data_IF_292945886183
#
_entry.id   IF_292945886183
#
_cell.length_a   1.000
_cell.length_b   1.000
_cell.length_c   1.000
_cell.angle_alpha   90.00
_cell.angle_beta   90.00
_cell.angle_gamma   90.00
#
_symmetry.space_group_name_H-M   'P 1'
#
loop_
_entity.id
_entity.type
_entity.pdbx_description
1 polymer ?
#
# COMPACT_ATOMS: atom_id res chain seq x y z
N UNK A 1 -2.18 -2.93 0.00
CA UNK A 1 -2.93 -3.45 -0.83
C UNK A 1 -3.95 -3.91 -0.63
N UNK A 2 -5.13 -3.57 -0.87
CA UNK A 2 -6.81 -3.84 -0.60
C UNK A 2 -7.74 -4.92 -1.68
N UNK A 3 -7.44 -6.22 -1.45
CA UNK A 3 -8.13 -7.14 -2.28
C UNK A 3 -9.34 -7.38 -2.02
N UNK A 4 -10.12 -7.60 -2.96
CA UNK A 4 -11.71 -7.97 -3.17
C UNK A 4 -11.79 -9.41 -3.80
N UNK A 5 -12.60 -10.35 -3.55
CA UNK A 5 -12.49 -12.10 -3.76
C UNK A 5 -13.98 -11.94 -5.00
N UNK A 6 -14.76 -10.93 -5.22
CA UNK A 6 -15.46 -11.20 -5.71
C UNK A 6 -15.88 -9.75 -6.92
N UNK A 7 -16.49 -10.48 -7.81
CA UNK A 7 -16.94 -11.97 -8.66
C UNK A 7 -15.24 -12.31 -8.97
N UNK A 8 -14.40 -11.52 -9.03
CA UNK A 8 -13.10 -11.91 -9.55
C UNK A 8 -11.75 -11.51 -8.11
N UNK A 9 -10.57 -11.86 -8.16
CA UNK A 9 -9.58 -11.70 -7.34
C UNK A 9 -8.89 -10.35 -8.06
N UNK A 10 -9.44 -9.36 -7.01
CA UNK A 10 -9.20 -7.87 -7.58
C UNK A 10 -8.03 -7.13 -6.32
N UNK A 11 -7.34 -6.33 -7.06
CA UNK A 11 -6.87 -5.39 -5.89
C UNK A 11 -6.73 -3.88 -6.59
N UNK A 12 -7.04 -3.19 -5.44
CA UNK A 12 -7.33 -1.50 -5.64
C UNK A 12 -6.22 -0.84 -5.77
N UNK A 13 -5.90 -0.50 -7.13
CA UNK A 13 -5.31 0.44 -7.42
C UNK A 13 -5.92 2.00 -7.29
N UNK A 14 -4.73 2.96 -7.36
CA UNK A 14 -5.03 4.42 -7.32
C UNK A 14 -4.06 5.03 -8.27
N UNK A 15 -4.86 6.14 -9.27
CA UNK A 15 -3.77 7.20 -9.66
C UNK A 15 -3.68 8.10 -8.84
N UNK A 16 -2.14 8.49 -8.99
CA UNK A 16 -1.86 9.77 -8.31
C UNK A 16 -2.15 10.99 -9.36
N UNK A 17 -2.76 12.36 -8.64
CA UNK A 17 -2.86 13.27 -9.44
C UNK A 17 -1.57 13.97 -9.12
N UNK A 18 -0.47 14.95 -10.17
CA UNK A 18 0.52 15.80 -10.57
C UNK A 18 0.72 16.81 -9.93
N UNK A 19 1.65 17.36 -9.03
CA UNK A 19 1.88 18.35 -8.98
C UNK A 19 3.61 18.55 -9.16
N UNK A 20 4.25 17.25 -8.66
CA UNK A 20 5.81 17.52 -8.09
C UNK A 20 6.73 16.26 -8.74
N UNK A 21 6.92 14.93 -8.70
CA UNK A 21 7.63 14.53 -9.03
C UNK A 21 7.47 12.97 -10.09
N UNK A 22 8.43 12.49 -10.39
CA UNK A 22 9.22 11.80 -11.69
C UNK A 22 8.51 10.47 -12.36
N UNK A 23 6.96 10.29 -11.77
CA UNK A 23 6.38 9.09 -12.00
C UNK A 23 3.93 9.50 -12.67
N UNK A 24 4.43 10.41 -13.30
CA UNK A 24 3.04 10.88 -13.99
C UNK A 24 2.13 9.77 -14.08
N UNK A 25 0.95 10.00 -13.45
CA UNK A 25 -0.28 9.23 -13.60
C UNK A 25 0.18 7.65 -13.14
N UNK A 26 1.28 7.32 -12.72
CA UNK A 26 1.45 5.93 -12.18
C UNK A 26 0.79 5.81 -11.35
N UNK A 27 0.24 4.02 -11.81
CA UNK A 27 -0.81 3.42 -10.70
C UNK A 27 0.42 2.91 -9.72
N UNK A 28 -0.34 3.32 -8.29
CA UNK A 28 0.39 2.77 -7.29
C UNK A 28 -1.15 1.64 -6.36
N UNK A 29 -0.45 1.11 -5.24
CA UNK A 29 -1.29 1.12 -4.05
C UNK A 29 -1.93 1.82 -3.35
N UNK A 30 -3.00 2.18 -2.54
CA UNK A 30 -2.77 3.55 -1.42
C UNK A 30 -2.00 3.41 -0.47
N UNK A 31 -1.43 4.27 -0.04
CA UNK A 31 -0.85 4.49 1.17
C UNK A 31 0.44 5.49 0.77
N UNK A 32 0.66 6.17 1.67
CA UNK A 32 2.05 7.14 2.28
C UNK A 32 3.36 7.04 2.93
N UNK A 33 3.21 8.21 3.70
CA UNK A 33 4.08 8.57 4.51
C UNK A 33 3.77 8.09 5.98
N UNK A 34 4.58 7.59 6.71
CA UNK A 34 4.23 7.38 8.08
C UNK A 34 4.17 9.09 8.86
N UNK A 35 3.28 9.27 9.54
CA UNK A 35 3.04 10.60 10.34
C UNK A 35 3.43 10.43 11.88
N UNK A 36 3.13 11.72 12.38
CA UNK A 36 3.54 11.24 13.69
C UNK A 36 2.66 11.02 14.66
N UNK A 37 1.31 11.03 13.75
CA UNK A 37 0.33 10.48 15.14
C UNK A 37 -0.15 9.24 14.44
N UNK A 38 0.64 8.79 13.20
CA UNK A 38 0.18 7.32 13.89
C UNK A 38 1.13 6.26 14.44
N UNK A 39 2.81 6.85 15.24
CA UNK A 39 2.87 7.12 16.03
C UNK A 39 2.75 7.03 17.44
N UNK A 40 1.59 7.90 17.60
CA UNK A 40 0.85 8.22 18.63
C UNK A 40 0.82 6.88 19.92
N UNK A 41 1.39 7.09 21.20
CA UNK A 41 0.94 6.09 22.13
C UNK A 41 -0.44 5.43 22.56
N UNK A 42 -1.55 6.72 22.26
CA UNK A 42 -2.68 6.44 22.44
C UNK A 42 -3.32 5.17 21.47
N UNK A 43 -2.75 4.86 20.32
CA UNK A 43 -2.85 3.99 19.93
C UNK A 43 -3.18 2.70 20.50
N UNK A 44 -2.15 2.75 21.52
CA UNK A 44 -2.29 0.83 22.15
C UNK A 44 -3.59 1.08 23.15
N UNK A 45 -4.01 1.93 23.08
CA UNK A 45 -5.31 1.61 23.74
C UNK A 45 -6.48 1.63 23.00
N UNK A 46 -6.21 2.14 21.74
CA UNK A 46 -7.58 2.32 20.57
C UNK A 46 -7.41 1.12 19.47
N UNK A 47 -6.14 0.28 19.44
CA UNK A 47 -5.82 -0.34 18.37
C UNK A 47 -6.13 -2.04 19.07
N UNK A 48 -6.97 -3.19 18.47
CA UNK A 48 -6.46 -4.35 18.74
C UNK A 48 -5.22 -4.83 18.03
N UNK A 49 -4.56 -5.76 18.87
CA UNK A 49 -3.47 -6.51 18.54
C UNK A 49 -1.87 -6.04 17.91
N UNK A 50 -1.71 -4.62 19.29
CA UNK A 50 -1.20 -3.50 19.16
C UNK A 50 0.26 -4.53 19.75
N UNK A 51 0.36 -5.30 20.93
CA UNK A 51 1.10 -6.13 20.96
C UNK A 51 0.97 -7.35 20.00
N UNK A 52 0.53 -8.15 19.59
CA UNK A 52 0.75 -9.27 18.28
C UNK A 52 1.37 -8.81 17.32
N UNK A 53 1.49 -7.23 16.99
CA UNK A 53 2.54 -6.84 15.82
C UNK A 53 3.48 -6.24 16.76
N UNK A 54 4.97 -6.31 15.44
CA UNK A 54 6.15 -5.74 15.55
C UNK A 54 6.46 -4.42 15.74
N UNK A 55 6.89 -3.62 17.09
CA UNK A 55 7.03 -2.44 17.22
C UNK A 55 7.36 -1.35 16.02
N UNK A 56 8.17 -2.27 15.47
CA UNK A 56 8.13 -1.06 14.06
C UNK A 56 7.40 -1.41 12.94
N UNK A 57 6.27 -2.03 13.08
CA UNK A 57 5.31 -2.47 11.89
C UNK A 57 3.93 -1.56 12.60
N UNK A 58 4.34 -1.26 13.57
CA UNK A 58 2.83 -0.63 14.34
C UNK A 58 2.33 0.92 13.67
N UNK A 59 3.32 1.72 13.39
CA UNK A 59 3.35 3.09 12.46
C UNK A 59 3.08 2.67 11.55
N UNK A 60 3.59 2.03 10.74
CA UNK A 60 3.66 1.50 9.40
C UNK A 60 2.09 0.60 9.09
N UNK A 61 1.32 0.19 10.06
CA UNK A 61 0.22 0.18 10.09
C UNK A 61 -0.57 0.57 10.37
N UNK A 62 -0.95 1.70 11.02
CA UNK A 62 -1.32 2.33 11.07
C UNK A 62 -1.71 3.24 10.04
N UNK A 63 -0.77 4.22 9.16
CA UNK A 63 -0.32 4.70 8.60
C UNK A 63 -0.85 4.04 7.04
N UNK A 64 -0.70 2.79 6.85
CA UNK A 64 -1.74 2.03 5.22
C UNK A 64 -2.74 2.13 6.00
N UNK A 65 -3.93 1.78 7.16
CA UNK A 65 -4.88 2.01 7.54
C UNK A 65 -6.14 3.86 6.70
N UNK A 66 -4.92 4.60 7.57
CA UNK A 66 -5.30 6.06 7.62
C UNK A 66 -5.14 6.67 5.94
N UNK A 67 -3.92 6.24 5.21
CA UNK A 67 -3.46 6.08 3.70
C UNK A 67 -4.97 6.34 2.78
N UNK A 68 -5.00 4.86 3.24
CA UNK A 68 -6.20 3.97 2.64
C UNK A 68 -7.31 4.36 2.65
N UNK A 69 -7.70 5.20 4.15
CA UNK A 69 -9.34 5.86 4.39
C UNK A 69 -9.08 7.15 3.49
N UNK A 70 -8.03 7.55 3.54
CA UNK A 70 -7.55 9.22 3.19
C UNK A 70 -7.94 9.23 1.60
N UNK A 71 -7.61 8.61 0.53
CA UNK A 71 -7.59 7.97 -0.49
C UNK A 71 -8.16 7.83 -1.31
N UNK A 72 -9.00 6.55 -0.67
CA UNK A 72 -9.99 5.66 -1.44
C UNK A 72 -11.12 5.80 -0.48
N UNK A 73 -11.16 6.00 0.50
CA UNK A 73 -12.56 6.06 1.80
C UNK A 73 -12.51 4.63 2.54
N UNK A 74 -11.98 3.68 1.83
CA UNK A 74 -11.66 2.50 2.42
C UNK A 74 -11.01 2.53 4.02
N UNK A 75 -11.87 1.80 4.95
CA UNK A 75 -11.21 1.65 6.38
C UNK A 75 -11.07 0.12 6.46
N UNK A 76 -9.75 -0.21 5.90
CA UNK A 76 -9.13 -1.57 6.29
C UNK A 76 -8.81 -1.83 7.42
N UNK A 77 -8.71 -3.16 7.89
CA UNK A 77 -8.62 -3.84 9.28
C UNK A 77 -9.67 -3.12 10.29
N UNK A 78 -10.59 -2.55 10.11
CA UNK A 78 -11.88 -2.57 11.09
C UNK A 78 -12.71 -3.27 11.10
N UNK A 79 -13.10 -3.79 12.18
CA UNK A 79 -14.77 -4.97 12.71
C UNK A 79 -15.42 -4.75 12.77
N UNK A 80 -15.80 -2.92 12.71
CA UNK A 80 -17.51 -1.85 12.81
C UNK A 80 -16.74 -0.97 11.71
N UNK A 81 -16.98 -0.67 10.67
CA UNK A 81 -17.08 0.25 10.45
C UNK A 81 -18.01 1.52 10.17
N UNK A 82 -17.91 2.68 10.13
CA UNK A 82 -18.88 4.04 10.64
C UNK A 82 -20.33 3.57 9.46
N UNK A 83 -20.94 3.71 10.10
CA UNK A 83 -22.14 3.00 8.65
C UNK A 83 -22.74 4.31 7.89
N UNK A 84 -22.27 5.94 8.20
CA UNK A 84 -21.96 7.14 7.45
C UNK A 84 -21.09 7.71 6.76
N UNK A 85 -21.20 6.81 5.45
CA UNK A 85 -20.17 7.24 4.37
C UNK A 85 -19.60 8.68 3.53
N UNK A 86 -20.82 9.80 3.89
CA UNK A 86 -20.88 11.32 3.99
C UNK A 86 -19.92 11.46 4.83
N UNK A 87 -20.45 11.22 6.20
CA UNK A 87 -19.61 11.87 7.63
C UNK A 87 -18.19 11.38 7.21
N UNK A 88 -17.99 10.07 7.00
CA UNK A 88 -16.28 9.78 6.14
C UNK A 88 -15.75 10.68 5.25
N UNK A 89 -16.78 11.49 3.73
CA UNK A 89 -16.04 12.20 3.09
C UNK A 89 -15.29 13.46 3.73
N UNK A 90 -16.22 14.15 4.62
CA UNK A 90 -16.19 15.39 5.32
C UNK A 90 -15.24 15.16 6.31
N UNK A 91 -14.67 13.72 7.29
CA UNK A 91 -13.64 13.54 7.77
C UNK A 91 -12.33 13.32 7.11
N UNK A 92 -12.08 12.99 5.84
CA UNK A 92 -11.09 12.86 5.06
C UNK A 92 -11.07 14.42 4.37
N UNK A 93 -11.43 14.80 4.31
CA UNK A 93 -11.19 16.32 4.22
C UNK A 93 -10.99 16.96 5.30
N UNK A 94 -11.31 16.75 6.61
CA UNK A 94 -10.66 17.66 7.57
C UNK A 94 -9.34 16.98 8.04
N UNK A 95 -8.94 15.70 7.70
CA UNK A 95 -7.55 14.72 7.83
C UNK A 95 -6.62 15.88 6.93
N UNK A 96 -6.91 15.99 5.71
CA UNK A 96 -6.07 16.16 4.53
C UNK A 96 -5.89 17.91 4.66
N UNK A 97 -6.67 18.85 5.30
CA UNK A 97 -6.40 20.04 5.84
C UNK A 97 -5.82 20.38 7.13
N UNK A 98 -5.60 19.14 7.81
CA UNK A 98 -4.79 18.96 9.22
C UNK A 98 -5.41 19.36 10.40
N UNK A 99 -6.92 19.63 9.86
CA UNK A 99 -7.95 19.89 11.30
C UNK A 99 -8.26 19.19 12.09
N UNK A 100 -8.41 17.90 11.66
CA UNK A 100 -8.77 16.41 12.31
C UNK A 100 -7.40 15.71 12.13
N UNK A 101 -6.76 14.87 13.55
CA UNK A 101 -6.28 13.61 13.21
C UNK A 101 -6.89 12.12 13.27
N UNK A 102 -6.51 11.28 12.51
CA UNK A 102 -7.11 9.98 12.27
C UNK A 102 -7.28 8.89 13.89
N UNK A 103 -6.19 9.37 14.79
CA UNK A 103 -6.94 8.64 15.99
C UNK A 103 -7.80 9.36 16.59
N UNK A 104 -8.24 10.73 16.55
CA UNK A 104 -9.14 11.45 16.87
C UNK A 104 -10.40 10.76 16.19
N UNK A 105 -10.36 10.71 14.89
CA UNK A 105 -11.48 10.32 14.13
C UNK A 105 -11.78 8.93 14.59
N UNK A 106 -10.97 8.02 15.19
CA UNK A 106 -11.08 6.52 15.20
C UNK A 106 -11.67 6.68 16.91
N UNK A 107 -11.67 7.39 17.44
CA UNK A 107 -12.30 7.61 19.15
C UNK A 107 -13.36 8.08 19.04
N UNK A 108 -13.45 9.37 18.09
CA UNK A 108 -14.79 10.32 17.84
C UNK A 108 -15.94 9.23 17.39
N UNK A 109 -15.42 7.76 16.49
CA UNK A 109 -16.54 7.22 15.66
C UNK A 109 -16.74 5.87 15.99
N UNK A 110 -15.84 5.73 17.48
CA UNK A 110 -16.05 4.33 17.97
C UNK A 110 -15.55 3.41 17.41
N UNK A 111 -14.42 3.64 16.39
CA UNK A 111 -14.08 2.65 15.21
C UNK A 111 -13.12 1.54 16.16
N UNK A 112 -13.23 0.46 15.64
CA UNK A 112 -12.04 -0.36 16.36
C UNK A 112 -10.85 -1.29 15.23
N UNK A 113 -10.22 -0.87 15.16
CA UNK A 113 -8.84 -0.95 14.02
C UNK A 113 -8.23 -2.67 15.06
N UNK A 114 -8.16 -3.43 14.13
CA UNK A 114 -6.88 -4.53 14.63
C UNK A 114 -6.08 -4.54 13.52
N UNK A 115 -4.94 -4.63 14.00
CA UNK A 115 -3.74 -4.26 13.54
C UNK A 115 -3.56 -5.37 12.93
N UNK A 116 -3.56 -6.86 13.28
CA UNK A 116 -3.52 -8.24 12.58
C UNK A 116 -4.39 -8.35 11.59
N UNK A 117 -5.27 -8.10 11.25
CA UNK A 117 -5.74 -7.88 10.07
C UNK A 117 -5.21 -7.35 8.53
N UNK A 118 -4.20 -6.44 8.72
CA UNK A 118 -3.16 -6.48 7.95
C UNK A 118 -1.96 -7.78 7.88
N UNK A 119 -1.73 -8.27 6.73
CA UNK A 119 -0.96 -9.12 6.40
C UNK A 119 0.62 -8.24 5.94
N UNK A 120 1.60 -8.35 6.74
CA UNK A 120 3.46 -7.79 6.12
C UNK A 120 3.78 -8.54 4.69
N UNK A 121 3.47 -8.21 3.95
CA UNK A 121 3.50 -8.82 2.36
C UNK A 121 4.83 -8.22 2.00
N UNK A 122 5.26 -7.28 2.06
CA UNK A 122 6.79 -6.76 1.45
C UNK A 122 7.41 -5.83 2.22
N UNK A 123 8.66 -5.59 3.01
CA UNK A 123 9.16 -4.38 2.83
C UNK A 123 10.18 -3.72 2.15
N UNK A 124 10.24 -2.61 1.70
CA UNK A 124 11.21 -2.23 0.72
C UNK A 124 12.69 -0.94 0.74
N UNK A 125 13.48 -1.19 1.02
CA UNK A 125 14.53 -0.13 1.47
C UNK A 125 14.95 0.64 0.34
N UNK A 126 14.75 1.10 -0.10
CA UNK A 126 15.53 2.04 -1.36
C UNK A 126 16.74 1.69 -1.44
N UNK A 127 17.50 1.25 -2.35
CA UNK A 127 19.32 1.36 -2.72
C UNK A 127 19.86 2.64 -2.16
N UNK A 128 21.01 2.33 -1.34
CA UNK A 128 21.79 3.77 -1.42
C UNK A 128 22.47 4.35 -1.71
N UNK A 129 22.60 4.39 -3.03
CA UNK A 129 23.10 5.37 -4.31
C UNK A 129 21.96 6.36 -4.67
N UNK A 130 20.63 5.90 -4.28
CA UNK A 130 19.67 6.87 -4.95
C UNK A 130 19.15 8.73 -3.44
N UNK A 131 19.54 9.63 -4.24
CA UNK A 131 19.37 10.48 -3.30
C UNK A 131 17.78 10.32 -2.25
N UNK A 132 16.81 9.88 -2.94
CA UNK A 132 15.62 9.98 -2.15
C UNK A 132 15.59 8.27 -1.87
N UNK A 133 15.60 8.17 -0.48
CA UNK A 133 15.29 7.06 0.35
C UNK A 133 13.92 6.84 0.71
N UNK A 134 13.36 5.59 0.75
CA UNK A 134 12.11 5.55 1.58
C UNK A 134 12.46 3.94 2.19
N UNK A 135 11.69 3.83 3.20
CA UNK A 135 11.35 2.23 4.23
C UNK A 135 10.16 1.83 3.59
N UNK A 136 9.50 1.20 2.84
CA UNK A 136 8.24 1.04 2.54
C UNK A 136 7.83 -0.38 2.97
N UNK A 137 6.96 -0.48 3.99
CA UNK A 137 6.51 -1.14 4.27
C UNK A 137 4.74 -1.96 3.10
N UNK A 138 4.84 -2.96 2.79
CA UNK A 138 3.63 -3.42 1.93
C UNK A 138 2.79 -4.15 2.93
N UNK A 139 1.37 -3.94 3.42
CA UNK A 139 0.53 -4.79 3.50
C UNK A 139 -0.83 -4.95 2.48
N UNK A 140 -0.96 -6.46 3.00
CA UNK A 140 -1.92 -7.03 2.33
C UNK A 140 -3.55 -7.13 3.38
N UNK A 141 -4.77 -6.61 2.77
CA UNK A 141 -5.63 -6.58 3.83
C UNK A 141 -7.09 -6.88 2.71
N UNK A 142 -8.02 -7.45 3.48
CA UNK A 142 -9.32 -7.42 3.00
C UNK A 142 -9.68 -6.06 2.93
N UNK A 143 -10.52 -6.04 1.43
CA UNK A 143 -11.31 -4.71 1.15
C UNK A 143 -12.46 -4.10 1.92
N UNK A 144 -12.59 -3.47 2.92
CA UNK A 144 -14.00 -3.21 3.13
C UNK A 144 -15.50 -2.95 2.25
N UNK A 145 -16.41 -3.73 2.70
CA UNK A 145 -18.02 -3.43 1.75
C UNK A 145 -17.91 -2.38 1.01
N UNK A 146 -17.72 -2.26 -0.52
CA UNK A 146 -18.65 -0.87 -1.18
C UNK A 146 -17.71 -0.47 -2.26
N UNK A 147 -17.41 0.80 -2.90
CA UNK A 147 -16.86 1.30 -3.76
C UNK A 147 -15.74 2.68 -3.29
N UNK A 148 -14.61 2.18 -3.59
CA UNK A 148 -13.37 3.00 -2.94
C UNK A 148 -13.77 4.16 -4.16
N UNK A 149 -13.65 5.47 -3.59
CA UNK A 149 -13.57 6.91 -3.75
C UNK A 149 -12.81 7.54 -4.14
N UNK A 150 -12.25 8.08 -4.66
CA UNK A 150 -10.72 8.84 -4.51
C UNK A 150 -10.96 10.29 -4.48
N UNK A 151 -10.27 11.02 -3.01
CA UNK A 151 -10.07 11.88 -2.65
C UNK A 151 -9.95 13.52 -3.55
N UNK A 152 -9.91 13.12 -5.12
CA UNK A 152 -10.62 13.95 -5.93
C UNK A 152 -9.00 15.15 -5.90
N UNK A 153 -8.33 14.95 -5.15
CA UNK A 153 -6.91 15.74 -5.23
C UNK A 153 -5.61 15.32 -5.37
N UNK A 154 -5.47 14.15 -4.24
CA UNK A 154 -4.17 13.28 -4.39
C UNK A 154 -4.10 12.09 -5.20
N UNK A 155 -5.60 11.99 -5.17
CA UNK A 155 -5.64 10.64 -6.30
C UNK A 155 -7.11 10.91 -7.08
N UNK A 156 -6.65 10.80 -8.36
CA UNK A 156 -7.57 11.26 -8.84
C UNK A 156 -8.69 9.82 -9.73
N UNK A 157 -8.09 8.80 -9.30
CA UNK A 157 -8.89 7.49 -10.17
C UNK A 157 -8.43 6.89 -9.26
N UNK A 158 -9.85 5.70 -9.03
CA UNK A 158 -9.27 4.15 -8.22
C UNK A 158 -10.07 3.67 -9.14
N UNK A 159 -9.15 2.25 -9.35
CA UNK A 159 -9.39 0.96 -10.00
C UNK A 159 -9.47 -0.37 -9.31
N UNK A 160 -10.28 -0.82 -9.46
CA UNK A 160 -10.38 -2.15 -9.29
C UNK A 160 -9.81 -3.27 -10.35
N UNK A 161 -8.41 -3.78 -10.27
CA UNK A 161 -8.08 -4.73 -11.28
C UNK A 161 -7.61 -6.18 -10.50
N UNK A 162 -7.59 -6.90 -11.49
CA UNK A 162 -7.38 -8.32 -11.31
C UNK A 162 -5.58 -7.95 -10.91
N UNK A 163 -4.68 -8.33 -10.47
CA UNK A 163 -3.32 -8.69 -10.51
C UNK A 163 -2.74 -8.98 -12.14
N UNK A 164 -2.64 -9.65 -12.29
CA UNK A 164 -2.11 -10.05 -13.68
C UNK A 164 -3.22 -9.16 -14.60
N UNK A 165 -4.07 -8.58 -14.85
CA UNK A 165 -4.15 -7.52 -16.06
C UNK A 165 -3.57 -5.99 -15.53
N UNK A 166 -3.19 -5.61 -14.36
CA UNK A 166 -3.17 -4.61 -14.10
C UNK A 166 -1.34 -4.83 -14.61
N UNK A 167 -0.55 -6.04 -14.48
CA UNK A 167 0.51 -5.89 -15.17
C UNK A 167 0.77 -5.92 -16.44
N UNK A 168 -0.35 -6.74 -17.28
CA UNK A 168 -0.60 -7.13 -18.19
C UNK A 168 -0.71 -5.68 -19.03
N UNK A 169 -1.63 -4.69 -18.56
CA UNK A 169 -1.90 -2.91 -18.53
C UNK A 169 0.14 -2.50 -18.78
N UNK A 170 0.92 -2.96 -17.82
CA UNK A 170 1.92 -2.04 -18.21
C UNK A 170 2.61 -2.57 -19.27
N UNK A 171 2.58 -3.87 -19.26
CA UNK A 171 3.25 -4.28 -20.58
C UNK A 171 2.69 -3.77 -21.72
N UNK A 172 2.10 -3.63 -21.90
CA UNK A 172 1.07 -2.97 -23.24
C UNK A 172 1.31 -1.54 -23.42
N UNK A 173 2.19 -0.69 -22.00
CA UNK A 173 2.10 0.54 -22.19
C UNK A 173 0.91 1.38 -22.05
N UNK A 174 -0.19 0.58 -21.38
CA UNK A 174 -1.37 1.57 -21.50
C UNK A 174 -1.29 1.98 -19.74
N UNK A 175 -0.60 1.54 -18.75
CA UNK A 175 -0.81 2.34 -17.57
C UNK A 175 0.95 2.06 -16.90
N UNK A 176 1.41 3.27 -16.44
CA UNK A 176 2.73 3.36 -15.80
C UNK A 176 2.45 2.85 -14.45
N UNK A 177 3.17 1.84 -13.72
CA UNK A 177 3.28 0.99 -12.55
C UNK A 177 4.73 1.02 -12.05
N UNK A 178 4.84 1.75 -10.75
CA UNK A 178 6.22 1.69 -10.16
C UNK A 178 7.00 0.47 -9.99
N UNK A 179 8.27 0.30 -10.09
CA UNK A 179 8.94 -0.85 -9.99
C UNK A 179 8.49 -2.04 -8.76
N UNK A 180 8.63 -0.95 -7.51
CA UNK A 180 8.21 -2.05 -6.51
C UNK A 180 6.62 -2.48 -6.54
N UNK A 181 5.58 -1.69 -6.91
CA UNK A 181 4.23 -1.90 -7.04
C UNK A 181 4.07 -3.16 -7.98
N UNK A 182 4.77 -3.04 -9.49
CA UNK A 182 4.57 -4.11 -10.21
C UNK A 182 5.35 -5.66 -9.92
N UNK A 183 6.58 -5.79 -9.14
CA UNK A 183 6.95 -6.36 -7.96
C UNK A 183 5.95 -7.40 -7.45
N UNK A 184 5.16 -6.86 -6.66
CA UNK A 184 3.84 -7.06 -5.92
C UNK A 184 2.94 -7.40 -6.18
N UNK A 185 2.79 -7.00 -7.63
CA UNK A 185 1.58 -7.81 -8.61
C UNK A 185 2.07 -8.33 -9.10
N UNK A 186 3.22 -8.67 -9.34
CA UNK A 186 3.65 -10.17 -9.00
C UNK A 186 3.55 -11.06 -8.90
N UNK A 187 3.77 -11.03 -7.64
CA UNK A 187 3.75 -12.10 -6.58
C UNK A 187 2.11 -12.31 -6.02
N UNK A 188 1.23 -10.83 -5.99
CA UNK A 188 -0.40 -11.39 -5.95
C UNK A 188 -0.74 -12.41 -7.14
N UNK A 189 -0.54 -11.72 -8.06
CA UNK A 189 -1.29 -12.58 -9.45
C UNK A 189 -0.88 -14.13 -9.42
N UNK A 190 0.12 -14.78 -8.28
CA UNK A 190 0.05 -16.17 -8.08
C UNK A 190 -0.49 -17.21 -7.46
N UNK A 191 -1.68 -16.12 -6.82
CA UNK A 191 -3.16 -16.15 -6.05
C UNK A 191 -4.18 -15.67 -6.13
N UNK A 192 -5.25 -16.65 -6.15
CA UNK A 192 -6.67 -15.65 -6.70
C UNK A 192 -7.81 -15.62 -5.32
N UNK A 193 -6.73 -15.77 -4.01
CA UNK A 193 -7.59 -15.32 -2.49
C UNK A 193 -6.65 -14.25 -1.64
N UNK A 194 -7.22 -13.88 -1.00
CA UNK A 194 -6.56 -13.03 0.26
C UNK A 194 -5.92 -14.01 0.99
N UNK A 195 -6.18 -15.13 1.69
CA UNK A 195 -5.97 -16.52 1.68
C UNK A 195 -4.17 -16.84 1.41
N UNK A 196 -4.59 -17.01 0.19
CA UNK A 196 -3.67 -17.51 -0.33
C UNK A 196 -2.44 -16.29 -0.60
N UNK A 197 -2.87 -15.09 -0.84
CA UNK A 197 -2.01 -13.77 -0.78
C UNK A 197 -1.22 -13.51 0.84
N UNK A 198 -1.92 -14.27 1.80
CA UNK A 198 -1.38 -14.37 3.36
C UNK A 198 -0.63 -15.67 3.69
N UNK A 199 -1.12 -16.87 2.66
CA UNK A 199 0.32 -17.52 2.71
C UNK A 199 1.55 -17.35 2.19
N UNK A 200 1.08 -16.91 0.90
CA UNK A 200 2.75 -16.84 0.41
C UNK A 200 3.75 -15.96 0.64
N UNK A 201 2.90 -14.69 1.56
CA UNK A 201 3.41 -13.53 2.37
C UNK A 201 4.56 -14.07 3.59
N UNK A 202 3.71 -15.15 4.19
CA UNK A 202 4.08 -15.41 5.34
C UNK A 202 5.35 -16.67 5.23
N UNK A 203 4.94 -17.79 4.04
CA UNK A 203 6.10 -18.37 4.15
C UNK A 203 7.20 -18.24 3.29
N UNK A 204 7.86 -16.87 2.75
CA UNK A 204 8.59 -16.16 2.08
C UNK A 204 9.48 -15.55 3.52
N UNK A 205 10.85 -16.06 3.37
CA UNK A 205 12.07 -15.81 3.94
C UNK A 205 12.89 -14.30 4.26
N UNK A 206 12.48 -14.18 2.57
CA UNK A 206 13.19 -12.52 2.51
C UNK A 206 11.71 -11.47 1.68
N UNK A 207 11.12 -11.45 3.15
CA UNK A 207 10.15 -9.96 3.60
C UNK A 207 10.64 -8.33 2.97
N UNK A 208 12.06 -8.77 3.77
CA UNK A 208 12.94 -6.87 3.43
C UNK A 208 13.80 -6.95 1.94
N UNK A 209 13.76 -6.34 1.31
CA UNK A 209 13.98 -6.30 -0.46
C UNK A 209 14.98 -4.83 -0.22
N UNK A 210 15.78 -5.21 -0.78
CA UNK A 210 17.02 -4.08 -0.91
C UNK A 210 17.77 -4.32 -2.35
N UNK A 211 16.81 -3.43 -3.54
CA UNK A 211 17.42 -3.67 -4.80
C UNK A 211 18.82 -3.58 -4.52
N UNK A 212 20.20 -3.78 -5.81
CA UNK A 212 21.32 -3.08 -6.25
C UNK A 212 20.68 -3.05 -7.37
N UNK A 213 21.29 -1.74 -7.33
CA UNK A 213 21.71 -1.03 -8.71
C UNK A 213 23.52 -1.17 -9.12
N UNK A 214 23.61 -1.38 -10.03
CA UNK A 214 24.95 -2.03 -10.77
C UNK A 214 25.29 -1.00 -12.40
N UNK A 215 26.22 -0.63 -12.23
CA UNK A 215 26.70 0.33 -13.84
C UNK A 215 27.00 -0.61 -14.48
N UNK A 216 26.76 -1.09 -15.59
CA UNK A 216 27.61 -1.82 -16.91
C UNK A 216 27.66 -0.92 -17.99
N UNK A 217 28.75 -0.39 -18.35
CA UNK A 217 29.09 0.74 -19.41
C UNK A 217 28.44 2.23 -18.78
N UNK A 218 27.29 2.37 -20.11
CA UNK A 218 26.51 3.52 -19.73
C UNK A 218 24.88 3.03 -18.78
N UNK A 219 25.29 1.75 -19.00
CA UNK A 219 23.80 1.77 -18.43
C UNK A 219 23.68 1.24 -17.14
N UNK A 220 22.41 1.18 -16.76
CA UNK A 220 21.88 0.58 -15.48
C UNK A 220 20.81 -0.26 -14.97
N UNK A 221 21.99 -1.43 -14.18
CA UNK A 221 20.22 -2.30 -13.90
C UNK A 221 20.12 -2.63 -12.82
N UNK A 222 18.57 -2.64 -12.49
CA UNK A 222 18.16 -2.59 -10.85
C UNK A 222 18.19 -4.45 -10.36
N UNK A 223 18.59 -4.95 -9.65
CA UNK A 223 18.68 -5.77 -9.32
C UNK A 223 18.22 -6.69 -8.11
N UNK A 224 16.97 -7.47 -7.95
CA UNK A 224 16.52 -8.28 -6.64
C UNK A 224 17.71 -9.37 -6.17
N UNK A 225 17.49 -9.51 -4.82
CA UNK A 225 18.54 -10.81 -4.44
C UNK A 225 17.60 -11.95 -4.63
N UNK A 226 17.93 -13.21 -5.31
CA UNK A 226 17.05 -14.05 -5.62
C UNK A 226 16.25 -14.42 -4.48
N UNK A 227 16.61 -14.51 -3.24
CA UNK A 227 16.35 -15.01 -2.13
C UNK A 227 15.50 -14.26 -1.32
N UNK A 228 15.02 -12.95 -2.17
CA UNK A 228 14.13 -12.12 -1.75
C UNK A 228 12.60 -12.52 -2.15
N UNK A 229 12.37 -13.41 -3.29
CA UNK A 229 11.15 -14.18 -3.41
C UNK A 229 10.56 -13.74 -4.68
N UNK A 230 11.26 -12.74 -5.67
CA UNK A 230 10.45 -12.19 -6.70
C UNK A 230 11.42 -13.22 -7.86
N UNK A 231 11.80 -14.38 -7.83
CA UNK A 231 12.33 -14.99 -9.20
C UNK A 231 13.40 -14.07 -9.53
N UNK A 232 14.38 -14.45 -10.22
CA UNK A 232 15.45 -13.75 -10.93
C UNK A 232 14.74 -12.20 -11.78
N UNK A 233 15.44 -11.39 -10.99
CA UNK A 233 14.94 -10.07 -11.56
C UNK A 233 16.13 -9.21 -11.97
N UNK A 234 16.14 -8.89 -13.02
CA UNK A 234 17.49 -8.01 -13.51
C UNK A 234 17.00 -7.26 -14.97
N UNK A 235 16.72 -5.91 -14.74
CA UNK A 235 16.15 -4.55 -15.59
C UNK A 235 17.10 -3.40 -15.73
N UNK A 236 16.71 -3.37 -16.78
CA UNK A 236 17.40 -1.91 -17.13
C UNK A 236 16.99 -0.42 -16.49
N UNK A 237 17.52 0.26 -15.71
CA UNK A 237 16.97 1.20 -14.62
C UNK A 237 16.93 2.09 -15.92
N UNK A 238 15.83 2.44 -16.49
CA UNK A 238 15.77 3.73 -17.38
C UNK A 238 15.06 5.23 -16.77
N UNK A 239 16.11 5.71 -16.18
CA UNK A 239 16.38 7.03 -15.94
C UNK A 239 16.51 7.91 -17.11
N UNK A 240 14.89 8.91 -17.29
CA UNK A 240 14.96 9.72 -17.90
C UNK A 240 16.45 10.82 -17.53
#
# INVERSE_FOLDING_TARGET
MLVREQPVFEVLMVRRHHQIDFMSGAMVFPGGKVEEHDLDPRWAESAIGWNDVAEIERGPRIAAIREAFEESGMLPGCVAPPADREGSAHARAAMENGTLAFIDYVRQHEVTLDLRMLTLFSRWLTPPVVPKRFDTFFYVASAPAGEAVADGRETVDTEWLAPADALRLAAEGHRTIVFPTRMNLGLLATTRTLAGAVAAAKARSGRTIQPRVEQRGSDRYIMLDPEAGYGHVEELLSIP
#
